data_IF_660009259073
#
_entry.id   IF_660009259073
#
_cell.length_a   1.000
_cell.length_b   1.000
_cell.length_c   1.000
_cell.angle_alpha   90.00
_cell.angle_beta   90.00
_cell.angle_gamma   90.00
#
_symmetry.space_group_name_H-M   'P 1'
#
loop_
_entity.id
_entity.type
_entity.pdbx_description
1 polymer ?
#
# COMPACT_ATOMS: atom_id res chain seq x y z
N UNK A 1 2.49 9.91 7.63
CA UNK A 1 1.01 10.97 7.68
C UNK A 1 0.50 11.25 6.88
N UNK A 2 1.46 11.38 5.62
CA UNK A 2 0.98 11.47 4.00
C UNK A 2 0.27 10.03 3.96
N UNK A 3 0.37 8.86 3.57
CA UNK A 3 -0.27 7.85 3.28
C UNK A 3 -1.29 7.28 4.36
N UNK A 4 -1.26 7.54 5.81
CA UNK A 4 -2.52 7.20 6.61
C UNK A 4 -3.45 8.46 5.87
N UNK A 5 -3.58 9.26 5.57
CA UNK A 5 -4.73 10.28 4.95
C UNK A 5 -4.98 9.78 3.11
N UNK A 6 -4.32 9.65 2.61
CA UNK A 6 -5.06 9.31 1.25
C UNK A 6 -5.35 7.53 1.71
N UNK A 7 -5.03 6.90 2.43
CA UNK A 7 -5.68 5.97 2.64
C UNK A 7 -7.25 6.04 2.96
N UNK A 8 -7.13 7.02 4.39
CA UNK A 8 -8.44 7.59 4.96
C UNK A 8 -9.45 8.06 4.01
N UNK A 9 -8.99 9.29 3.02
CA UNK A 9 -9.39 9.79 1.70
C UNK A 9 -10.01 8.81 0.88
N UNK A 10 -9.34 7.35 0.57
CA UNK A 10 -9.86 6.72 -0.48
C UNK A 10 -10.79 5.36 -0.02
N UNK A 11 -10.78 5.48 1.27
CA UNK A 11 -11.68 4.59 2.37
C UNK A 11 -13.09 5.36 2.62
N UNK A 12 -13.01 6.45 2.97
CA UNK A 12 -14.13 7.33 3.46
C UNK A 12 -14.59 8.05 1.96
N UNK A 13 -14.48 8.86 1.38
CA UNK A 13 -14.69 9.63 0.61
C UNK A 13 -14.38 9.20 -0.85
N UNK A 14 -13.81 7.94 -1.19
CA UNK A 14 -13.21 7.65 -2.48
C UNK A 14 -12.60 8.10 -3.12
N UNK A 15 -12.11 7.52 -4.19
CA UNK A 15 -10.46 7.70 -4.74
C UNK A 15 -10.43 8.79 -5.29
N UNK A 16 -11.78 9.52 -6.11
CA UNK A 16 -11.44 11.01 -6.67
C UNK A 16 -11.32 11.99 -5.39
N UNK A 17 -11.59 11.78 -4.38
CA UNK A 17 -11.42 12.66 -3.14
C UNK A 17 -9.95 12.33 -2.88
N UNK A 18 -9.09 10.97 -2.97
CA UNK A 18 -8.28 10.89 -2.62
C UNK A 18 -6.97 11.33 -3.38
N UNK A 19 -7.43 11.43 -4.58
CA UNK A 19 -6.42 11.42 -6.10
C UNK A 19 -4.87 12.42 -5.48
N UNK A 20 -5.75 13.39 -4.90
CA UNK A 20 -4.25 14.11 -4.72
C UNK A 20 -3.58 13.90 -3.21
N UNK A 21 -4.18 13.33 -2.74
CA UNK A 21 -3.47 12.84 -1.50
C UNK A 21 -2.69 11.70 -2.14
N UNK A 22 -2.99 10.85 -2.55
CA UNK A 22 -1.92 9.43 -2.95
C UNK A 22 -1.17 10.11 -3.71
N UNK A 23 -1.33 10.87 -4.76
CA UNK A 23 -0.17 11.93 -5.51
C UNK A 23 0.64 12.00 -4.70
N UNK A 24 0.45 13.14 -3.68
CA UNK A 24 1.05 13.52 -2.93
C UNK A 24 2.32 12.88 -1.55
N UNK A 25 1.54 11.17 -1.40
CA UNK A 25 2.07 10.31 -0.62
C UNK A 25 3.00 9.91 -1.72
N UNK A 26 2.68 9.27 -2.49
CA UNK A 26 3.78 8.54 -3.42
C UNK A 26 5.10 9.49 -3.80
N UNK A 27 4.58 10.58 -3.99
CA UNK A 27 6.10 11.86 -4.65
C UNK A 27 6.97 11.72 -3.23
N UNK A 28 6.25 11.94 -2.43
CA UNK A 28 7.28 12.03 -0.58
C UNK A 28 7.71 10.70 -0.04
N UNK A 29 7.24 9.45 -0.57
CA UNK A 29 7.76 7.99 -1.02
C UNK A 29 8.83 8.01 -1.68
N UNK A 30 8.75 8.74 -3.05
CA UNK A 30 10.10 8.16 -4.13
C UNK A 30 10.78 9.40 -3.66
N UNK A 31 10.69 10.52 -3.12
CA UNK A 31 11.88 11.27 -2.69
C UNK A 31 12.44 10.74 -1.44
N UNK A 32 12.58 9.65 -1.26
CA UNK A 32 13.19 9.13 -0.08
C UNK A 32 13.79 7.74 -0.32
N UNK A 33 13.25 7.46 -1.30
CA UNK A 33 13.99 6.04 -1.90
C UNK A 33 15.43 5.74 -1.78
N UNK A 34 16.16 6.43 -2.19
CA UNK A 34 17.57 6.04 -1.33
C UNK A 34 17.74 5.86 0.05
N UNK A 35 17.20 6.95 0.64
CA UNK A 35 17.74 7.16 2.20
C UNK A 35 16.91 6.69 3.46
N UNK A 36 15.50 6.46 3.00
CA UNK A 36 14.77 6.03 3.84
C UNK A 36 14.53 4.41 3.97
N UNK A 37 13.38 3.58 4.97
CA UNK A 37 13.41 2.71 4.81
C UNK A 37 12.59 1.73 3.40
N UNK A 38 13.52 1.37 2.61
CA UNK A 38 13.20 0.74 1.15
C UNK A 38 11.82 0.23 1.36
N UNK A 39 11.93 -0.90 2.68
CA UNK A 39 10.76 -2.25 2.88
C UNK A 39 9.67 -1.45 3.20
N UNK A 40 9.55 -0.14 4.03
CA UNK A 40 8.11 0.21 4.58
C UNK A 40 8.08 0.90 2.89
N UNK A 41 8.67 1.79 2.37
CA UNK A 41 8.40 2.62 1.31
C UNK A 41 7.56 1.87 -0.09
N UNK A 42 8.05 0.43 0.06
CA UNK A 42 7.60 -0.10 -1.29
C UNK A 42 6.03 -0.77 -0.47
N UNK A 43 6.23 -1.35 0.92
CA UNK A 43 5.12 -1.74 1.07
C UNK A 43 3.88 -0.44 0.79
N UNK A 44 3.98 0.81 1.21
CA UNK A 44 2.92 2.16 1.57
C UNK A 44 2.88 1.91 -0.16
N UNK A 45 3.78 2.25 -1.13
CA UNK A 45 3.71 1.72 -2.42
C UNK A 45 2.47 1.18 -2.98
N UNK A 46 2.99 -0.03 -2.63
CA UNK A 46 1.52 -1.38 -2.71
C UNK A 46 0.31 -1.00 -2.13
N UNK A 47 0.40 -0.37 -0.98
CA UNK A 47 -1.27 0.41 -0.53
C UNK A 47 -1.98 1.62 -1.08
N UNK A 48 -0.58 2.62 -1.80
CA UNK A 48 -1.16 3.45 -2.89
C UNK A 48 -1.98 2.81 -4.13
N UNK A 49 -1.16 1.84 -4.71
CA UNK A 49 -1.36 1.22 -5.72
C UNK A 49 -2.94 0.34 -5.83
N UNK A 50 -2.92 -0.13 -4.58
CA UNK A 50 -4.33 -1.01 -4.69
C UNK A 50 -4.87 -0.30 -4.53
N UNK A 51 -5.35 0.75 -4.52
CA UNK A 51 -6.14 1.58 -3.54
C UNK A 51 -6.61 2.48 -5.38
N UNK A 52 -5.90 2.37 -6.08
CA UNK A 52 -6.01 2.93 -6.91
C UNK A 52 -6.27 1.62 -8.27
N UNK A 53 -7.05 0.60 -7.20
CA UNK A 53 -6.99 -0.82 -8.42
C UNK A 53 -6.22 -1.28 -9.09
N UNK A 54 -5.05 -0.78 -9.58
CA UNK A 54 -3.84 -1.28 -10.00
C UNK A 54 -3.17 -2.42 -9.37
N UNK A 55 -3.76 -3.04 -9.17
CA UNK A 55 -3.55 -4.65 -8.60
C UNK A 55 -1.48 -5.32 -9.03
N UNK A 56 -1.68 -5.02 -10.26
CA UNK A 56 -0.22 -5.66 -10.73
C UNK A 56 0.80 -5.21 -10.17
N UNK A 57 0.98 -3.69 -10.09
CA UNK A 57 1.67 -2.94 -9.66
C UNK A 57 1.86 -2.86 -7.92
N UNK A 58 0.87 -3.45 -7.57
CA UNK A 58 0.61 -3.36 -5.85
C UNK A 58 1.11 -4.56 -5.67
N UNK A 59 0.85 -5.76 -6.46
CA UNK A 59 1.36 -7.07 -5.81
C UNK A 59 3.06 -6.98 -5.91
N UNK A 60 3.55 -6.14 -7.02
CA UNK A 60 5.13 -6.42 -7.40
C UNK A 60 5.38 -5.58 -6.46
N UNK A 61 5.57 -4.28 -5.83
CA UNK A 61 5.74 -3.65 -4.86
C UNK A 61 5.80 -4.62 -3.08
N UNK A 62 4.33 -5.67 -3.15
CA UNK A 62 4.60 -5.72 -1.81
C UNK A 62 5.36 -7.27 -1.77
N UNK A 63 5.36 -7.43 -2.97
CA UNK A 63 6.61 -9.20 -3.02
C UNK A 63 8.09 -8.25 -3.09
N UNK A 64 8.45 -7.46 -3.33
CA UNK A 64 9.51 -6.52 -3.22
C UNK A 64 9.52 -6.29 -1.88
N UNK A 65 8.78 -5.83 -1.03
CA UNK A 65 8.36 -5.67 0.56
C UNK A 65 8.97 -6.41 1.36
N UNK A 66 8.36 -7.38 1.07
CA UNK A 66 7.96 -8.62 1.78
C UNK A 66 9.26 -9.14 2.53
N UNK A 67 10.41 -9.80 1.34
CA UNK A 67 11.70 -10.00 2.08
C UNK A 67 12.57 -9.02 2.64
N UNK A 68 12.25 -7.71 2.95
CA UNK A 68 12.93 -6.59 3.18
C UNK A 68 12.48 -6.19 4.70
N UNK A 69 10.99 -6.25 4.78
CA UNK A 69 10.25 -5.65 5.72
C UNK A 69 9.21 -7.11 6.49
N UNK A 70 9.61 -7.20 7.12
CA UNK A 70 9.14 -8.59 8.22
C UNK A 70 8.01 -8.30 8.78
N UNK A 71 7.20 -7.18 8.68
CA UNK A 71 5.92 -6.97 9.10
C UNK A 71 5.11 -6.63 8.28
N UNK A 72 5.38 -6.90 6.69
CA UNK A 72 4.68 -6.19 5.51
C UNK A 72 3.50 -7.38 5.62
N UNK A 73 3.22 -8.42 5.70
CA UNK A 73 2.40 -9.47 5.55
C UNK A 73 1.13 -9.18 6.76
N UNK A 74 1.69 -9.36 7.84
CA UNK A 74 0.92 -8.72 8.90
C UNK A 74 -0.14 -7.24 8.51
N UNK A 75 0.65 -6.63 8.13
CA UNK A 75 0.39 -5.13 7.79
C UNK A 75 -0.94 -5.19 6.87
N UNK A 76 -0.89 -6.27 5.37
CA UNK A 76 -1.62 -6.69 5.06
C UNK A 76 -2.93 -6.66 5.15
N UNK A 77 -2.98 -7.69 6.59
CA UNK A 77 -4.13 -8.06 7.06
C UNK A 77 -4.89 -7.01 7.93
N UNK A 78 -4.53 -5.76 8.86
CA UNK A 78 -4.90 -4.92 9.44
C UNK A 78 -5.10 -3.36 8.48
N UNK A 79 -4.13 -3.28 7.68
CA UNK A 79 -4.08 -1.65 6.78
C UNK A 79 -5.43 -1.57 5.93
N UNK A 80 -6.38 -0.96 6.12
CA UNK A 80 -7.49 -0.22 5.65
C UNK A 80 -6.78 0.05 3.67
N UNK A 81 -6.01 0.05 3.47
CA UNK A 81 -6.05 0.32 2.05
C UNK A 81 -6.15 -1.37 1.37
N UNK A 82 -5.70 -2.68 2.06
CA UNK A 82 -6.23 -3.65 1.43
C UNK A 82 -7.87 -4.11 1.97
N UNK A 83 -8.18 -3.33 2.35
CA UNK A 83 -9.79 -3.87 2.69
C UNK A 83 -10.76 -4.14 1.96
N UNK A 84 -10.98 -3.93 1.07
CA UNK A 84 -11.74 -4.44 -0.48
C UNK A 84 -10.86 -5.47 -1.19
N UNK A 85 -9.88 -5.38 -0.80
CA UNK A 85 -8.77 -7.01 -1.09
C UNK A 85 -8.40 -8.07 -0.15
N UNK A 86 -9.05 -7.99 0.46
CA UNK A 86 -9.00 -8.62 2.03
C UNK A 86 -9.27 -10.33 1.57
N UNK A 87 -10.43 -10.38 1.16
CA UNK A 87 -11.05 -11.94 0.86
C UNK A 87 -10.64 -12.83 -0.82
N UNK A 88 -9.65 -11.66 -1.56
CA UNK A 88 -9.19 -11.94 -2.57
C UNK A 88 -8.34 -12.82 -2.58
N UNK A 89 -7.87 -14.36 -3.41
CA UNK A 89 -7.73 -15.45 -2.97
C UNK A 89 -6.15 -15.37 -3.23
N UNK A 90 -5.52 -14.31 -3.71
CA UNK A 90 -3.81 -13.52 -3.70
C UNK A 90 -3.52 -13.52 -2.18
N UNK A 91 -4.56 -12.90 -1.46
CA UNK A 91 -4.40 -12.30 -0.18
C UNK A 91 -4.72 -12.95 1.11
N UNK A 92 -5.71 -14.36 0.65
CA UNK A 92 -5.75 -15.37 1.57
C UNK A 92 -4.54 -16.07 1.66
N UNK A 93 -4.33 -16.44 0.39
CA UNK A 93 -3.03 -17.27 0.53
C UNK A 93 -1.65 -16.47 0.71
N UNK A 94 -1.30 -15.33 0.48
CA UNK A 94 -0.32 -14.62 1.19
C UNK A 94 -0.59 -14.62 3.08
N UNK A 95 -2.05 -14.44 3.68
CA UNK A 95 -2.20 -13.86 5.09
C UNK A 95 -1.95 -15.30 5.66
N UNK A 96 -2.26 -16.73 5.03
CA UNK A 96 -2.10 -17.80 5.61
C UNK A 96 -0.62 -18.41 5.76
N UNK A 97 0.56 -17.77 4.96
CA UNK A 97 1.73 -18.44 5.35
C UNK A 97 2.23 -17.67 6.55
#
# INVERSE_FOLDING_TARGET
ALYCIAVAKACWQGLDQAKSAIERSRAALLSQWETGDRGDILYRLSGLAILEDNCEQAWQYLQDAIPINDEAIELVGHDPAWMNWRDHPKTQALLAS
#
